data_IF_218197739392
#
_entry.id   IF_218197739392
#
_cell.length_a   1.000
_cell.length_b   1.000
_cell.length_c   1.000
_cell.angle_alpha   90.00
_cell.angle_beta   90.00
_cell.angle_gamma   90.00
#
_symmetry.space_group_name_H-M   'P 1'
#
loop_
_entity.id
_entity.type
_entity.pdbx_description
1 polymer ?
#
# COMPACT_ATOMS: atom_id res chain seq x y z
N UNK A 1 41.31 -36.96 -4.83
CA UNK A 1 40.35 -36.49 -3.51
C UNK A 1 39.86 -34.85 -4.33
N UNK A 2 38.56 -34.95 -4.39
CA UNK A 2 37.53 -34.84 -3.02
C UNK A 2 37.74 -33.08 -2.35
N UNK A 3 37.22 -32.39 -2.56
CA UNK A 3 36.49 -31.26 -1.35
C UNK A 3 36.76 -29.92 -1.81
N UNK A 4 36.35 -28.87 -1.91
CA UNK A 4 35.26 -28.22 -2.05
C UNK A 4 35.44 -26.50 -1.25
N UNK A 5 34.39 -25.69 -2.47
CA UNK A 5 33.87 -24.66 -1.59
C UNK A 5 34.93 -23.57 -1.62
N UNK A 6 33.97 -22.23 -2.25
CA UNK A 6 34.16 -20.96 -1.15
C UNK A 6 33.15 -20.40 -2.83
N UNK A 7 32.12 -19.91 -2.42
CA UNK A 7 31.11 -18.93 -1.54
C UNK A 7 31.01 -17.92 -2.61
N UNK A 8 29.86 -17.77 -3.18
CA UNK A 8 28.92 -16.38 -3.17
C UNK A 8 29.62 -15.11 -3.26
N UNK A 9 29.77 -14.46 -4.27
CA UNK A 9 29.30 -13.01 -4.81
C UNK A 9 28.02 -12.61 -5.05
N UNK A 10 26.74 -12.49 -4.50
CA UNK A 10 25.69 -12.05 -5.18
C UNK A 10 25.48 -10.33 -5.44
N UNK A 11 25.30 -9.93 -6.36
CA UNK A 11 25.75 -8.56 -6.77
C UNK A 11 24.45 -8.09 -6.17
N UNK A 12 24.19 -7.44 -5.11
CA UNK A 12 22.90 -6.91 -4.78
C UNK A 12 22.98 -5.25 -5.96
N UNK A 13 21.88 -5.16 -6.47
CA UNK A 13 22.12 -3.83 -7.75
C UNK A 13 20.93 -3.24 -6.63
N UNK A 14 21.24 -2.51 -5.76
CA UNK A 14 20.77 -1.21 -5.35
C UNK A 14 20.06 -0.44 -6.27
N UNK A 15 18.35 -0.45 -6.58
CA UNK A 15 17.84 0.31 -7.32
C UNK A 15 16.64 1.30 -6.82
N UNK A 16 17.81 2.52 -6.19
CA UNK A 16 16.97 3.59 -5.39
C UNK A 16 16.28 4.28 -6.84
N UNK A 17 15.13 4.19 -6.91
CA UNK A 17 14.39 5.07 -7.68
C UNK A 17 12.95 5.01 -7.02
N UNK A 18 12.01 6.06 -7.12
CA UNK A 18 10.75 6.41 -6.93
C UNK A 18 9.95 5.78 -6.48
N UNK A 19 9.46 7.35 -4.87
CA UNK A 19 7.98 7.31 -4.89
C UNK A 19 6.88 7.08 -6.12
N UNK A 20 6.95 6.08 -6.03
CA UNK A 20 5.63 5.68 -6.33
C UNK A 20 4.94 4.99 -6.02
N UNK A 21 3.71 5.84 -5.45
CA UNK A 21 2.53 5.45 -4.67
C UNK A 21 1.60 3.90 -5.58
N UNK A 22 1.84 2.60 -4.68
CA UNK A 22 1.46 1.45 -5.52
C UNK A 22 0.54 1.31 -6.39
N UNK A 23 -0.73 2.31 -6.42
CA UNK A 23 -1.62 3.07 -7.06
C UNK A 23 -1.05 2.76 -8.79
N UNK A 24 0.17 3.62 -8.52
CA UNK A 24 0.87 4.29 -10.08
C UNK A 24 1.82 2.71 -11.26
N UNK A 25 2.11 1.94 -9.38
CA UNK A 25 2.15 0.42 -10.29
C UNK A 25 1.90 -0.80 -10.31
N UNK A 26 0.74 -0.73 -9.73
CA UNK A 26 -0.43 -1.57 -10.08
C UNK A 26 -1.10 -0.79 -11.45
N UNK A 27 -1.26 0.53 -11.47
CA UNK A 27 -2.04 1.04 -12.96
C UNK A 27 -0.73 1.02 -14.08
N UNK A 28 0.30 1.13 -13.88
CA UNK A 28 1.00 1.41 -15.00
C UNK A 28 1.88 -0.42 -15.48
N UNK A 29 1.59 -1.18 -14.41
CA UNK A 29 1.88 -2.70 -14.93
C UNK A 29 0.62 -3.40 -15.99
N UNK A 30 -0.62 -2.88 -15.49
CA UNK A 30 -1.92 -3.85 -16.12
C UNK A 30 -1.86 -2.97 -17.63
N UNK A 31 -1.77 -1.33 -17.61
CA UNK A 31 -1.33 -0.91 -18.67
C UNK A 31 -0.64 -1.51 -19.73
N UNK A 32 0.91 -1.89 -19.37
CA UNK A 32 1.64 -2.23 -20.01
C UNK A 32 1.44 -3.78 -20.44
N UNK A 33 0.91 -4.36 -19.35
CA UNK A 33 0.51 -5.80 -20.03
C UNK A 33 -0.19 -5.69 -20.84
N UNK A 34 -1.26 -5.40 -20.58
CA UNK A 34 -2.64 -4.81 -21.68
C UNK A 34 -2.57 -4.09 -22.93
N UNK A 35 -1.59 -3.34 -23.25
CA UNK A 35 -1.04 -2.63 -24.37
C UNK A 35 -0.41 -3.53 -25.13
N UNK A 36 -0.11 -4.64 -24.35
CA UNK A 36 1.47 -5.32 -25.38
C UNK A 36 0.70 -6.35 -25.84
N UNK A 37 -0.28 -6.97 -24.98
CA UNK A 37 -1.24 -8.11 -25.39
C UNK A 37 -2.54 -7.94 -25.74
N UNK A 38 -3.15 -7.05 -26.40
CA UNK A 38 -4.66 -6.83 -26.69
C UNK A 38 -4.44 -6.46 -28.70
N UNK A 39 -3.56 -7.36 -28.91
CA UNK A 39 -3.13 -7.07 -30.50
C UNK A 39 -4.44 -8.10 -31.38
N UNK A 40 -5.33 -9.29 -30.58
CA UNK A 40 -6.11 -10.20 -31.65
C UNK A 40 -7.47 -9.58 -31.06
N UNK A 41 -8.20 -9.53 -32.06
CA UNK A 41 -9.92 -9.04 -32.26
C UNK A 41 -11.00 -10.62 -31.86
N UNK A 42 -11.44 -9.70 -30.53
CA UNK A 42 -12.27 -10.96 -29.95
C UNK A 42 -13.46 -10.97 -30.58
N UNK A 43 -13.33 -10.80 -31.80
CA UNK A 43 -15.09 -10.86 -32.69
C UNK A 43 -14.11 -11.69 -33.91
N UNK A 44 -12.89 -12.12 -33.85
CA UNK A 44 -12.60 -12.74 -34.75
C UNK A 44 -12.41 -14.05 -34.33
N UNK A 45 -11.81 -13.88 -33.10
CA UNK A 45 -11.27 -15.57 -31.89
C UNK A 45 -12.89 -15.73 -31.81
N UNK A 46 -14.16 -15.23 -32.13
CA UNK A 46 -15.69 -15.11 -31.45
C UNK A 46 -15.79 -16.82 -32.81
N UNK A 47 -15.45 -15.94 -34.15
CA UNK A 47 -15.61 -17.35 -35.43
C UNK A 47 -15.00 -18.35 -35.30
N UNK A 48 -13.81 -18.71 -34.00
CA UNK A 48 -13.61 -19.87 -34.39
C UNK A 48 -14.29 -21.33 -33.92
N UNK A 49 -13.78 -22.05 -35.29
CA UNK A 49 -14.76 -23.00 -34.59
C UNK A 49 -14.18 -24.11 -33.55
N UNK A 50 -15.01 -24.76 -32.99
CA UNK A 50 -14.66 -25.10 -31.40
C UNK A 50 -13.70 -26.51 -31.63
N UNK A 51 -13.40 -27.33 -32.65
CA UNK A 51 -12.71 -28.04 -32.91
C UNK A 51 -11.09 -27.24 -33.17
N UNK A 52 -11.10 -26.11 -33.12
CA UNK A 52 -9.95 -25.38 -33.73
C UNK A 52 -9.86 -24.77 -32.03
N UNK A 53 -10.21 -24.56 -30.88
CA UNK A 53 -10.13 -23.57 -29.61
C UNK A 53 -9.41 -24.96 -28.39
N UNK A 54 -9.02 -25.89 -28.94
CA UNK A 54 -9.05 -27.14 -27.91
C UNK A 54 -7.77 -26.66 -26.92
N UNK A 55 -6.66 -25.08 -27.76
CA UNK A 55 -5.72 -24.92 -26.67
C UNK A 55 -6.44 -23.38 -25.65
N UNK A 56 -7.78 -22.64 -26.23
CA UNK A 56 -7.82 -21.75 -25.55
C UNK A 56 -8.12 -21.78 -24.36
N UNK A 57 -9.06 -22.48 -23.75
CA UNK A 57 -8.95 -23.10 -22.17
C UNK A 57 -7.43 -23.17 -21.41
N UNK A 58 -6.74 -23.84 -21.61
CA UNK A 58 -5.51 -24.41 -21.35
C UNK A 58 -4.57 -22.81 -20.89
N UNK A 59 -4.92 -22.11 -22.43
CA UNK A 59 -4.12 -20.67 -22.47
C UNK A 59 -4.95 -19.66 -21.53
N UNK A 60 -6.02 -19.24 -21.48
CA UNK A 60 -7.07 -18.74 -20.58
C UNK A 60 -6.47 -18.85 -19.23
N UNK A 61 -6.47 -20.21 -18.67
CA UNK A 61 -5.75 -21.02 -17.39
C UNK A 61 -4.74 -20.13 -16.97
N UNK A 62 -4.18 -20.24 -17.64
CA UNK A 62 -2.12 -19.68 -17.48
C UNK A 62 -2.29 -18.26 -17.24
N UNK A 63 -3.57 -17.64 -18.12
CA UNK A 63 -3.15 -15.93 -17.96
C UNK A 63 -3.42 -15.50 -16.47
N UNK A 64 -4.82 -16.28 -16.26
CA UNK A 64 -5.48 -16.07 -14.76
C UNK A 64 -4.59 -16.33 -13.80
N UNK A 65 -3.50 -17.34 -13.87
CA UNK A 65 -2.89 -18.23 -12.71
C UNK A 65 -1.70 -17.21 -12.68
N UNK A 66 -1.21 -16.46 -13.83
CA UNK A 66 -0.22 -15.68 -13.93
C UNK A 66 -0.46 -14.45 -13.54
N UNK A 67 -1.39 -13.76 -13.38
CA UNK A 67 -2.31 -12.39 -12.68
C UNK A 67 -2.47 -12.91 -11.47
N UNK A 68 -2.58 -13.64 -10.70
CA UNK A 68 -2.92 -14.13 -9.45
C UNK A 68 -1.66 -14.03 -8.61
N UNK A 69 -0.39 -15.08 -9.71
CA UNK A 69 0.95 -14.59 -9.02
C UNK A 69 1.29 -13.68 -9.18
N UNK A 70 1.48 -12.41 -9.92
CA UNK A 70 1.75 -11.43 -10.13
C UNK A 70 1.05 -10.02 -9.32
N UNK A 71 -0.71 -10.61 -8.73
CA UNK A 71 -0.73 -10.11 -7.17
C UNK A 71 -0.31 -10.42 -6.68
N UNK A 72 0.07 -11.59 -5.95
CA UNK A 72 1.27 -12.41 -4.64
C UNK A 72 1.99 -11.43 -4.77
N UNK A 73 2.64 -11.53 -6.46
CA UNK A 73 3.89 -10.63 -6.02
C UNK A 73 4.40 -9.47 -5.66
N UNK A 74 3.38 -8.35 -5.84
CA UNK A 74 2.74 -7.38 -5.48
C UNK A 74 2.72 -7.00 -4.14
N UNK A 75 1.63 -7.99 -3.60
CA UNK A 75 1.52 -7.33 -1.88
C UNK A 75 2.90 -8.32 -1.05
N UNK A 76 3.64 -9.24 -2.04
CA UNK A 76 5.20 -9.23 -1.22
C UNK A 76 5.89 -8.19 -1.11
N UNK A 77 6.20 -7.11 -2.33
CA UNK A 77 6.70 -6.18 -2.85
C UNK A 77 6.39 -4.94 -1.76
N UNK A 78 5.05 -4.81 -1.17
CA UNK A 78 4.47 -4.18 -0.38
C UNK A 78 4.86 -4.08 1.14
N UNK A 79 4.78 -5.14 1.69
CA UNK A 79 5.23 -5.69 2.82
C UNK A 79 7.01 -5.54 3.28
N UNK A 80 7.76 -6.50 2.01
CA UNK A 80 9.15 -5.52 2.09
C UNK A 80 9.29 -3.95 1.88
N UNK A 81 8.35 -3.16 1.54
CA UNK A 81 8.72 -1.89 1.68
C UNK A 81 8.01 -1.41 3.19
N UNK A 82 7.02 -1.88 3.45
CA UNK A 82 6.96 -1.44 5.25
C UNK A 82 7.63 -2.08 6.24
N UNK A 83 8.24 -3.26 5.87
CA UNK A 83 9.60 -3.66 6.45
C UNK A 83 10.15 -2.60 6.68
N UNK A 84 11.07 -2.12 5.24
CA UNK A 84 12.20 -0.81 5.27
C UNK A 84 11.67 -0.07 6.59
N UNK A 85 10.30 1.08 5.81
CA UNK A 85 9.62 2.06 7.16
C UNK A 85 9.95 1.65 8.36
N UNK A 86 9.80 0.76 8.88
CA UNK A 86 10.15 0.07 10.31
C UNK A 86 11.35 0.36 10.85
N UNK A 87 12.34 0.34 9.72
CA UNK A 87 13.71 0.30 9.94
C UNK A 87 13.85 1.86 9.89
N UNK A 88 13.90 2.68 9.13
CA UNK A 88 13.48 3.58 8.80
C UNK A 88 13.15 4.31 10.00
N UNK A 89 12.16 4.33 10.85
CA UNK A 89 11.30 4.70 11.98
C UNK A 89 12.23 4.07 13.40
N UNK A 90 12.97 3.13 13.02
CA UNK A 90 13.98 2.73 14.42
C UNK A 90 15.12 3.76 14.33
N UNK A 91 15.87 4.20 13.16
CA UNK A 91 16.68 4.81 13.15
C UNK A 91 16.10 6.75 13.39
N UNK A 92 14.83 7.13 13.20
CA UNK A 92 14.68 7.93 13.57
C UNK A 92 14.42 8.23 15.15
N UNK A 93 14.14 7.31 15.94
CA UNK A 93 14.06 7.51 17.36
C UNK A 93 15.79 7.32 17.85
N UNK A 94 16.50 6.14 17.11
CA UNK A 94 17.57 6.29 17.64
C UNK A 94 18.35 8.00 17.55
N UNK A 95 17.65 8.77 16.40
CA UNK A 95 18.19 9.86 16.35
C UNK A 95 17.16 11.25 17.16
N UNK A 96 16.59 10.87 17.64
CA UNK A 96 15.45 11.47 18.39
C UNK A 96 16.02 11.43 20.03
N UNK A 97 16.67 10.14 20.28
CA UNK A 97 17.36 10.21 21.91
C UNK A 97 18.34 10.70 21.89
N UNK A 98 19.56 10.43 20.87
CA UNK A 98 20.60 11.29 20.24
C UNK A 98 20.60 12.88 20.46
N UNK A 99 19.61 13.77 20.26
CA UNK A 99 18.85 15.06 20.06
C UNK A 99 18.43 15.27 21.81
N UNK A 100 18.05 14.15 22.40
CA UNK A 100 17.55 14.22 23.66
C UNK A 100 18.63 14.55 24.57
N UNK A 101 19.68 13.43 24.51
CA UNK A 101 20.32 13.29 25.75
C UNK A 101 22.16 14.96 24.74
N UNK A 102 21.66 15.43 23.79
CA UNK A 102 22.39 16.64 23.43
C UNK A 102 22.27 17.56 24.07
N UNK A 103 20.66 17.65 23.92
CA UNK A 103 19.87 19.12 24.60
C UNK A 103 20.11 19.00 25.97
N UNK A 104 19.89 17.82 26.78
CA UNK A 104 19.80 17.94 28.28
C UNK A 104 21.24 18.30 28.89
N UNK A 105 22.63 17.83 27.64
CA UNK A 105 23.80 18.41 28.52
C UNK A 105 24.26 20.07 28.17
N UNK A 106 23.23 20.62 27.02
CA UNK A 106 23.45 22.02 27.02
C UNK A 106 22.31 22.67 27.48
N UNK A 107 21.13 22.42 28.48
CA UNK A 107 20.62 22.58 29.65
C UNK A 107 21.05 22.72 30.69
N UNK A 108 22.07 21.66 31.07
CA UNK A 108 23.09 21.12 32.17
C UNK A 108 23.61 22.86 31.86
N UNK A 109 24.61 22.69 31.22
CA UNK A 109 25.68 23.83 30.66
C UNK A 109 25.16 25.22 30.91
N UNK A 110 23.96 25.09 30.56
CA UNK A 110 22.83 26.63 30.13
C UNK A 110 22.58 27.01 31.75
N UNK A 111 22.39 26.20 32.41
CA UNK A 111 21.88 26.51 33.91
C UNK A 111 23.10 26.32 34.89
N UNK A 112 24.45 26.19 34.44
CA UNK A 112 25.78 26.50 35.09
C UNK A 112 25.80 27.87 34.93
N UNK A 113 25.98 28.28 33.73
CA UNK A 113 26.23 29.67 33.35
C UNK A 113 25.33 30.45 34.29
N UNK A 114 24.22 30.28 34.37
CA UNK A 114 22.66 30.83 34.73
C UNK A 114 23.01 31.16 36.62
N UNK A 115 23.36 29.95 36.79
CA UNK A 115 23.82 30.22 38.32
C UNK A 115 25.57 30.63 38.59
N UNK A 116 26.00 31.16 37.37
CA UNK A 116 27.49 31.46 38.07
C UNK A 116 27.07 33.32 37.88
N UNK A 117 27.59 34.15 39.18
CA UNK A 117 27.91 35.29 38.87
C UNK A 117 29.08 35.99 37.78
N UNK A 118 28.26 37.25 37.28
CA UNK A 118 29.31 37.70 36.12
C UNK A 118 29.34 36.68 34.55
N UNK A 119 28.68 35.77 34.54
CA UNK A 119 28.78 34.94 33.28
C UNK A 119 27.40 34.84 32.67
N UNK A 120 27.51 36.09 31.34
CA UNK A 120 26.28 36.31 30.54
C UNK A 120 25.36 37.43 30.90
N UNK A 121 24.22 37.88 30.43
CA UNK A 121 23.19 38.20 30.81
C UNK A 121 21.79 37.80 31.16
N UNK A 122 21.52 37.92 32.79
CA UNK A 122 20.45 37.38 33.13
C UNK A 122 19.14 36.33 32.20
N UNK A 123 18.64 37.98 31.62
CA UNK A 123 17.91 37.77 30.55
C UNK A 123 18.09 36.81 29.31
N UNK A 124 19.74 36.92 28.98
CA UNK A 124 19.90 35.90 27.53
C UNK A 124 19.81 34.66 27.91
N UNK A 125 20.40 34.74 28.94
CA UNK A 125 20.51 32.99 29.45
C UNK A 125 19.12 32.45 29.88
N UNK A 126 17.84 32.88 30.67
CA UNK A 126 16.79 32.86 30.70
C UNK A 126 16.01 32.96 29.62
N UNK A 127 16.18 33.39 28.43
CA UNK A 127 15.66 33.08 26.80
C UNK A 127 16.53 31.86 26.08
N UNK A 128 17.39 31.37 26.54
CA UNK A 128 18.49 30.35 26.00
C UNK A 128 17.96 29.41 26.51
N UNK A 129 17.88 28.80 27.83
CA UNK A 129 17.25 27.52 28.72
C UNK A 129 16.17 27.68 28.32
N UNK A 130 15.24 28.62 28.07
CA UNK A 130 13.74 28.23 27.86
C UNK A 130 13.22 27.81 26.25
N UNK A 131 14.42 28.17 25.31
CA UNK A 131 14.44 27.73 24.39
C UNK A 131 14.83 26.44 24.23
N UNK A 132 16.00 26.24 24.95
CA UNK A 132 16.59 24.86 25.20
C UNK A 132 15.29 23.52 25.49
N UNK A 133 14.68 24.26 26.56
CA UNK A 133 13.53 23.49 26.83
C UNK A 133 12.18 23.11 26.11
N UNK A 134 12.09 24.45 25.44
CA UNK A 134 10.94 23.82 24.50
C UNK A 134 11.25 23.04 23.32
N UNK A 135 12.50 23.08 22.60
CA UNK A 135 12.74 22.29 21.79
C UNK A 135 13.06 20.60 22.54
N UNK A 136 13.59 20.52 23.40
CA UNK A 136 13.05 19.16 24.24
C UNK A 136 12.00 18.93 23.77
N UNK A 137 10.91 19.57 24.54
CA UNK A 137 8.91 19.25 24.09
C UNK A 137 8.61 19.17 22.89
N UNK A 138 9.24 19.95 21.47
CA UNK A 138 9.01 19.58 20.52
C UNK A 138 9.55 18.15 20.04
N UNK A 139 10.93 17.41 20.45
CA UNK A 139 11.42 16.66 20.28
C UNK A 139 10.78 15.28 20.82
N UNK A 140 9.88 15.78 22.37
CA UNK A 140 9.19 14.47 22.72
C UNK A 140 7.81 14.28 22.04
N UNK A 141 6.64 15.53 21.43
CA UNK A 141 6.07 15.04 20.29
C UNK A 141 6.30 14.41 19.07
N UNK A 142 8.16 14.56 18.43
CA UNK A 142 8.16 13.67 17.37
C UNK A 142 8.46 12.47 17.81
N UNK A 143 8.93 12.10 18.97
CA UNK A 143 8.87 11.00 19.52
C UNK A 143 7.25 9.96 19.67
N UNK A 144 6.37 10.46 19.65
CA UNK A 144 5.13 10.40 19.75
C UNK A 144 4.45 10.13 18.55
N UNK A 145 4.69 10.96 17.46
CA UNK A 145 4.44 10.54 16.11
C UNK A 145 4.87 9.37 15.64
N UNK A 146 6.61 9.12 15.52
CA UNK A 146 7.42 8.11 15.07
C UNK A 146 6.95 6.86 16.05
N UNK A 147 6.53 6.74 17.64
CA UNK A 147 6.04 5.36 17.84
C UNK A 147 4.49 5.40 17.45
N UNK A 148 3.55 6.34 17.22
CA UNK A 148 2.53 5.65 16.82
C UNK A 148 2.16 5.63 15.19
N UNK A 149 2.98 6.13 14.36
CA UNK A 149 3.58 5.61 12.77
C UNK A 149 4.00 3.96 12.63
N UNK A 150 4.83 3.86 13.96
CA UNK A 150 5.34 2.59 13.67
C UNK A 150 4.27 1.55 13.74
N UNK A 151 3.62 1.66 14.96
CA UNK A 151 2.40 1.01 15.55
C UNK A 151 1.72 1.04 14.33
N UNK A 152 1.28 2.03 13.44
CA UNK A 152 0.09 2.16 12.38
C UNK A 152 0.75 1.00 11.21
N UNK A 153 2.27 1.08 11.41
CA UNK A 153 2.58 0.30 9.94
C UNK A 153 2.66 -1.40 10.03
N UNK A 154 3.05 -1.28 11.56
CA UNK A 154 2.73 -3.19 12.12
C UNK A 154 1.50 -3.60 11.96
N UNK A 155 0.35 -2.68 12.57
CA UNK A 155 -1.01 -3.16 12.04
C UNK A 155 -1.01 -3.34 10.51
N UNK A 156 -0.79 -2.49 9.58
CA UNK A 156 -0.95 -2.76 8.24
C UNK A 156 -0.07 -4.01 7.63
N UNK A 157 1.19 -3.83 8.31
CA UNK A 157 1.77 -5.47 8.42
C UNK A 157 1.23 -6.92 8.59
N UNK A 158 0.31 -6.34 9.60
CA UNK A 158 -0.10 -7.63 9.66
C UNK A 158 -1.94 -7.88 8.98
N UNK A 159 -2.43 -7.02 8.50
CA UNK A 159 -3.57 -7.20 7.40
C UNK A 159 -2.74 -7.82 6.30
N UNK A 160 -1.31 -7.37 6.01
CA UNK A 160 -1.25 -7.83 4.65
C UNK A 160 -0.66 -8.70 4.86
N UNK A 161 0.50 -9.74 5.53
CA UNK A 161 0.37 -10.61 5.98
C UNK A 161 -0.70 -11.69 5.90
N UNK A 162 -1.96 -11.67 5.96
CA UNK A 162 -2.97 -12.08 6.28
C UNK A 162 -3.94 -12.32 4.75
N UNK A 163 -3.37 -10.71 3.56
CA UNK A 163 -3.85 -11.23 2.10
C UNK A 163 -2.97 -12.25 1.75
N UNK A 164 -2.03 -11.93 2.17
CA UNK A 164 -0.47 -12.64 1.16
C UNK A 164 -1.04 -13.74 1.65
N UNK A 165 -0.88 -14.51 3.00
CA UNK A 165 -1.37 -16.03 3.09
C UNK A 165 -2.62 -16.41 2.12
N UNK A 166 -3.59 -16.03 2.37
CA UNK A 166 -4.88 -16.11 1.07
C UNK A 166 -4.68 -16.43 -0.18
N UNK A 167 -3.98 -15.41 -0.53
CA UNK A 167 -3.52 -15.27 -2.11
C UNK A 167 -2.76 -16.45 -2.60
N UNK A 168 -1.56 -16.79 -1.56
CA UNK A 168 -0.37 -17.46 -1.42
C UNK A 168 -1.87 -19.21 -1.44
N UNK A 169 -2.72 -19.25 -0.73
CA UNK A 169 -3.27 -20.30 -0.68
C UNK A 169 -4.58 -20.67 -2.41
N UNK A 170 -4.79 -19.19 -2.62
CA UNK A 170 -5.25 -19.20 -4.00
C UNK A 170 -4.74 -19.75 -5.18
N UNK A 171 -3.39 -19.31 -5.02
CA UNK A 171 -2.46 -19.55 -6.19
C UNK A 171 -2.13 -20.92 -5.97
N UNK A 172 -2.65 -21.57 -5.16
CA UNK A 172 -1.39 -22.90 -4.78
C UNK A 172 -2.93 -23.77 -5.31
N UNK A 173 -3.67 -23.75 -4.85
CA UNK A 173 -5.08 -24.72 -4.80
C UNK A 173 -5.92 -24.12 -6.44
N UNK A 174 -4.89 -22.90 -7.36
CA UNK A 174 -5.69 -22.48 -8.58
C UNK A 174 -5.84 -23.35 -8.89
N UNK A 175 -6.82 -24.35 -9.70
CA UNK A 175 -7.07 -24.94 -11.06
C UNK A 175 -8.18 -24.87 -12.15
N UNK A 176 -8.14 -25.52 -13.47
CA UNK A 176 -9.14 -25.26 -14.26
C UNK A 176 -10.53 -24.62 -14.01
N UNK A 177 -11.31 -25.67 -12.91
CA UNK A 177 -12.69 -24.93 -12.67
C UNK A 177 -12.59 -24.10 -11.96
N UNK A 178 -11.70 -23.55 -11.14
CA UNK A 178 -11.77 -21.38 -10.61
C UNK A 178 -11.27 -20.67 -11.65
N UNK A 179 -10.88 -21.07 -12.79
CA UNK A 179 -10.59 -20.06 -14.27
C UNK A 179 -11.75 -20.01 -15.03
N UNK A 180 -12.86 -20.90 -14.98
CA UNK A 180 -13.88 -20.48 -15.44
C UNK A 180 -14.47 -19.60 -15.50
N UNK A 181 -14.81 -18.28 -16.01
CA UNK A 181 -15.46 -17.25 -15.55
C UNK A 181 -17.45 -18.01 -14.84
N UNK A 182 -17.95 -17.82 -13.62
CA UNK A 182 -19.28 -18.04 -13.19
C UNK A 182 -20.07 -17.26 -15.16
N UNK A 183 -20.47 -18.31 -15.94
CA UNK A 183 -21.05 -18.15 -16.35
C UNK A 183 -22.67 -17.51 -16.18
N UNK A 184 -23.11 -16.21 -16.84
CA UNK A 184 -24.08 -15.36 -16.58
C UNK A 184 -25.46 -16.36 -15.89
N UNK A 185 -25.48 -16.18 -14.44
CA UNK A 185 -26.89 -16.83 -13.81
C UNK A 185 -27.71 -16.03 -15.43
N UNK A 186 -28.12 -16.87 -16.01
CA UNK A 186 -29.77 -16.20 -16.93
C UNK A 186 -30.31 -16.80 -15.95
N UNK A 187 -31.63 -15.27 -16.15
CA UNK A 187 -32.85 -14.91 -14.97
C UNK A 187 -33.75 -16.07 -15.43
N UNK A 188 -34.09 -16.86 -14.85
CA UNK A 188 -35.22 -17.70 -14.89
C UNK A 188 -36.62 -17.03 -15.82
N UNK A 189 -37.11 -17.79 -16.50
CA UNK A 189 -38.19 -17.73 -17.61
C UNK A 189 -39.45 -18.62 -16.56
N UNK A 190 -40.88 -17.59 -17.05
CA UNK A 190 -41.78 -17.78 -16.79
C UNK A 190 -42.94 -17.08 -15.47
N UNK A 191 -43.99 -16.64 -15.94
CA UNK A 191 -44.77 -16.26 -16.84
C UNK A 191 -45.57 -15.21 -17.09
N UNK A 192 -46.44 -14.50 -18.37
CA UNK A 192 -47.16 -14.31 -18.55
C UNK A 192 -48.02 -13.49 -17.66
N UNK A 193 -48.80 -13.12 -17.61
CA UNK A 193 -49.23 -11.80 -19.30
C UNK A 193 -49.95 -10.58 -18.57
N UNK A 194 -49.98 -9.49 -19.44
CA UNK A 194 -50.78 -7.80 -19.21
C UNK A 194 -52.21 -8.49 -19.84
N UNK A 195 -52.84 -7.53 -19.48
CA UNK A 195 -53.08 -6.12 -19.82
C UNK A 195 -53.32 -4.85 -19.37
N UNK A 196 -52.80 -3.61 -19.64
CA UNK A 196 -52.51 -2.26 -19.94
C UNK A 196 -54.48 -1.96 -19.82
N UNK A 197 -54.72 -0.43 -20.02
CA UNK A 197 -53.74 0.51 -19.68
C UNK A 197 -54.88 1.28 -18.89
N UNK A 198 -54.40 2.78 -18.01
CA UNK A 198 -55.13 4.15 -18.28
C UNK A 198 -54.15 5.13 -17.64
N UNK A 199 -54.19 6.35 -17.93
CA UNK A 199 -54.53 7.79 -17.80
C UNK A 199 -52.88 8.38 -17.10
N UNK A 200 -52.12 9.25 -17.50
CA UNK A 200 -51.57 10.22 -16.91
C UNK A 200 -52.81 11.39 -16.33
N UNK A 201 -52.82 12.16 -15.39
CA UNK A 201 -52.29 13.82 -15.82
C UNK A 201 -51.20 14.32 -14.51
N UNK A 202 -50.04 14.92 -15.12
CA UNK A 202 -50.11 16.14 -14.56
C UNK A 202 -49.62 16.08 -13.17
N UNK A 203 -48.59 16.79 -12.93
CA UNK A 203 -48.19 17.29 -11.85
C UNK A 203 -47.90 18.90 -12.19
N UNK A 204 -48.90 19.92 -11.42
CA UNK A 204 -48.82 21.21 -11.04
C UNK A 204 -47.99 21.61 -10.04
N UNK A 205 -47.00 22.22 -10.16
CA UNK A 205 -46.06 23.62 -9.76
C UNK A 205 -46.45 24.21 -8.23
N UNK A 206 -45.07 24.54 -7.32
CA UNK A 206 -45.11 24.84 -6.25
C UNK A 206 -45.89 25.93 -6.02
N UNK A 207 -46.05 26.05 -3.87
CA UNK A 207 -45.29 27.53 -3.49
C UNK A 207 -44.33 27.15 -2.88
N UNK A 208 -43.59 27.77 -2.01
CA UNK A 208 -43.64 29.09 -1.46
C UNK A 208 -44.08 29.13 -0.62
N UNK A 209 -43.23 29.15 0.28
CA UNK A 209 -43.11 30.12 1.92
C UNK A 209 -44.00 30.16 3.14
N UNK A 210 -43.12 30.61 4.58
CA UNK A 210 -43.67 30.76 5.61
C UNK A 210 -43.63 29.93 7.32
N UNK A 211 -42.91 30.09 7.68
CA UNK A 211 -42.82 31.13 8.73
C UNK A 211 -41.66 30.77 9.71
#
# INVERSE_FOLDING_TARGET
MKKTGIIISLVMTLACAGCATMEDLKTSITTTVTSITSTVDPALVAKVPDDKRAGFPKAEFAVKLGEEKLKLAQMKSELAAKERKLVDYDEDMVNADLKDASLDYDIVKMEAIDATPGLGKKEDNIKALTNLKLKKNDLQSDRIKINANKDATKRQMQELNEKIKAQEDKVKNFTMETAKPAEKAAPSPEKDKAPEPTAAPKAPAAPEEKT
#
